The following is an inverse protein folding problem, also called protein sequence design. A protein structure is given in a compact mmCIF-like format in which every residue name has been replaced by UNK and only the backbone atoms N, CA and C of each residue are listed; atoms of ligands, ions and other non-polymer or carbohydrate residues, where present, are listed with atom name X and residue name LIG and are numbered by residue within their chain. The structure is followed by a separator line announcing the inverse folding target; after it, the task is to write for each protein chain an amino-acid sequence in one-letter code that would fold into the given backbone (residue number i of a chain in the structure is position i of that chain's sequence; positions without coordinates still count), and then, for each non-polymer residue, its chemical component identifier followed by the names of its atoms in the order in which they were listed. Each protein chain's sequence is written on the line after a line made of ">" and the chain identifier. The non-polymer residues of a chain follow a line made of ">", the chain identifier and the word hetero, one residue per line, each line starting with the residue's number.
data_IF_358425485093
#
_entry.id   IF_358425485093
#
_cell.length_a   1.000
_cell.length_b   1.000
_cell.length_c   1.000
_cell.angle_alpha   90.00
_cell.angle_beta   90.00
_cell.angle_gamma   90.00
#
_symmetry.space_group_name_H-M   'P 1'
#
loop_
_entity.id
_entity.type
_entity.pdbx_description
1 polymer ?
#
# COMPACT_ATOMS: atom_id res chain seq x y z
N UNK A 1 -13.76 10.01 -51.76
CA UNK A 1 -14.02 9.44 -50.31
C UNK A 1 -12.85 10.26 -49.58
N UNK A 2 -13.41 11.07 -48.85
CA UNK A 2 -12.99 11.57 -47.71
C UNK A 2 -13.35 10.50 -46.44
N UNK A 3 -12.32 10.67 -45.92
CA UNK A 3 -12.26 10.28 -44.50
C UNK A 3 -11.31 11.35 -43.28
N UNK A 4 -12.20 12.39 -42.75
CA UNK A 4 -11.79 13.30 -41.71
C UNK A 4 -11.07 12.88 -40.67
N UNK A 5 -9.88 12.91 -40.79
CA UNK A 5 -9.26 12.50 -38.88
C UNK A 5 -9.12 14.05 -38.58
N UNK A 6 -10.79 14.51 -38.17
CA UNK A 6 -10.72 15.58 -37.05
C UNK A 6 -10.05 15.11 -35.90
N UNK A 7 -9.11 15.46 -35.15
CA UNK A 7 -8.41 15.65 -34.24
C UNK A 7 -9.25 17.23 -33.34
N UNK A 8 -9.66 16.12 -32.51
CA UNK A 8 -10.72 17.13 -31.46
C UNK A 8 -9.86 18.21 -31.03
N UNK A 9 -9.56 19.35 -31.39
CA UNK A 9 -8.61 20.31 -30.67
C UNK A 9 -9.63 21.55 -30.45
N UNK A 10 -9.61 21.30 -29.12
CA UNK A 10 -10.44 22.28 -28.24
C UNK A 10 -10.28 23.86 -28.85
N UNK A 11 -11.60 24.78 -29.11
CA UNK A 11 -11.37 26.22 -29.29
C UNK A 11 -10.45 26.70 -28.42
N UNK A 12 -10.01 26.71 -27.28
CA UNK A 12 -9.25 27.31 -26.07
C UNK A 12 -8.08 26.70 -26.28
N UNK A 13 -7.63 25.75 -27.23
CA UNK A 13 -6.03 24.93 -27.46
C UNK A 13 -5.13 26.25 -27.67
N UNK A 14 -3.93 25.46 -27.29
CA UNK A 14 -2.51 26.60 -27.93
C UNK A 14 -2.64 26.27 -28.67
N UNK A 15 -1.67 27.59 -29.99
CA UNK A 15 -1.51 27.46 -30.78
C UNK A 15 -0.87 25.91 -31.72
N UNK A 16 -0.29 25.26 -30.58
CA UNK A 16 0.39 23.96 -31.70
C UNK A 16 0.24 22.54 -30.95
N UNK A 17 -1.46 22.39 -30.19
CA UNK A 17 -1.84 21.92 -29.56
C UNK A 17 -2.35 20.26 -30.40
N UNK A 18 -1.35 19.11 -30.22
CA UNK A 18 -1.97 18.11 -30.90
C UNK A 18 -2.77 17.24 -31.12
N UNK A 19 -3.89 17.97 -30.29
CA UNK A 19 -4.94 17.19 -30.02
C UNK A 19 -5.38 16.43 -28.69
N UNK A 20 -6.30 16.29 -28.25
CA UNK A 20 -6.72 15.56 -26.79
C UNK A 20 -6.48 14.10 -27.07
N UNK A 21 -7.02 13.23 -28.39
CA UNK A 21 -6.15 11.70 -28.69
C UNK A 21 -4.94 11.10 -29.25
N UNK A 22 -4.16 12.49 -29.11
CA UNK A 22 -3.25 12.32 -29.57
C UNK A 22 -2.15 11.50 -28.84
N UNK A 23 -1.08 10.65 -29.31
CA UNK A 23 0.10 9.98 -28.50
C UNK A 23 1.40 11.25 -28.18
N UNK A 24 1.16 12.95 -28.26
CA UNK A 24 1.69 13.56 -27.95
C UNK A 24 0.75 14.43 -27.12
N UNK A 25 -0.42 14.24 -26.68
CA UNK A 25 -1.04 14.98 -25.90
C UNK A 25 -0.64 14.76 -24.61
N UNK A 26 -0.21 16.15 -23.55
CA UNK A 26 0.61 15.95 -22.15
C UNK A 26 1.91 16.12 -22.78
N UNK A 27 2.37 15.93 -23.92
CA UNK A 27 4.30 15.82 -24.15
C UNK A 27 4.62 16.74 -24.40
N UNK A 28 4.18 17.47 -25.48
CA UNK A 28 4.25 18.78 -25.66
C UNK A 28 4.17 19.92 -25.28
N UNK A 29 5.53 20.23 -25.44
CA UNK A 29 5.99 22.11 -24.85
C UNK A 29 4.34 22.80 -24.46
N UNK A 30 3.58 22.93 -26.00
CA UNK A 30 2.31 23.42 -26.42
C UNK A 30 0.90 22.85 -25.35
N UNK A 31 1.07 21.99 -24.92
CA UNK A 31 0.89 20.88 -23.67
C UNK A 31 0.46 21.83 -22.24
N UNK A 32 1.75 22.32 -21.90
CA UNK A 32 2.16 23.41 -20.32
C UNK A 32 1.39 24.24 -20.41
N UNK A 33 0.67 24.74 -19.53
CA UNK A 33 -0.22 25.38 -19.24
C UNK A 33 -1.46 25.60 -19.93
N UNK A 34 -1.97 24.64 -20.99
CA UNK A 34 -3.40 24.01 -21.85
C UNK A 34 -4.56 24.24 -20.65
N UNK A 35 -5.55 24.66 -21.15
CA UNK A 35 -6.75 24.69 -20.16
C UNK A 35 -7.38 24.02 -20.16
N UNK A 36 -7.03 22.29 -20.77
CA UNK A 36 -7.52 21.13 -20.81
C UNK A 36 -6.48 20.82 -19.61
N UNK A 37 -5.66 21.13 -19.16
CA UNK A 37 -4.85 20.79 -17.49
C UNK A 37 -5.68 21.32 -16.53
N UNK A 38 -6.28 22.30 -16.51
CA UNK A 38 -6.66 23.18 -15.53
C UNK A 38 -8.05 22.76 -15.38
N UNK A 39 -8.44 22.01 -16.20
CA UNK A 39 -9.99 20.97 -16.69
C UNK A 39 -10.19 20.22 -15.79
N UNK A 40 -9.03 19.24 -15.93
CA UNK A 40 -9.00 17.91 -15.39
C UNK A 40 -9.12 17.99 -13.69
N UNK A 41 -8.09 19.16 -13.13
CA UNK A 41 -8.02 18.84 -11.60
C UNK A 41 -9.14 19.33 -11.14
N UNK A 42 -10.01 20.06 -11.96
CA UNK A 42 -11.38 20.46 -10.87
C UNK A 42 -11.71 19.45 -11.18
N UNK A 43 -12.39 18.52 -11.88
CA UNK A 43 -13.10 17.16 -11.86
C UNK A 43 -12.56 16.46 -11.36
N UNK A 44 -11.34 15.80 -10.72
CA UNK A 44 -10.30 14.98 -9.69
C UNK A 44 -10.86 15.18 -8.24
N UNK A 45 -10.61 17.09 -8.26
CA UNK A 45 -11.11 17.94 -6.73
C UNK A 45 -12.65 17.49 -6.56
N UNK A 46 -13.55 17.54 -7.40
CA UNK A 46 -15.22 17.10 -7.54
C UNK A 46 -15.02 15.68 -6.72
N UNK A 47 -14.25 14.89 -7.62
CA UNK A 47 -14.20 13.60 -7.78
C UNK A 47 -14.18 13.04 -5.77
N UNK A 48 -12.81 13.69 -5.86
CA UNK A 48 -11.78 13.82 -4.27
C UNK A 48 -12.93 14.31 -2.82
N UNK A 49 -13.93 14.85 -3.28
CA UNK A 49 -14.41 15.84 -2.21
C UNK A 49 -15.28 15.13 -1.11
N UNK A 50 -15.55 13.73 -1.91
CA UNK A 50 -16.68 13.05 -0.85
C UNK A 50 -15.79 11.86 0.02
N UNK A 51 -14.39 12.44 -0.27
CA UNK A 51 -14.04 11.32 0.87
C UNK A 51 -12.68 12.74 1.86
N UNK A 52 -13.08 11.73 2.95
CA UNK A 52 -12.92 12.18 4.16
C UNK A 52 -11.17 12.62 4.37
N UNK A 53 -10.79 11.28 4.75
CA UNK A 53 -9.04 11.14 5.13
C UNK A 53 -8.43 10.26 3.30
N UNK A 54 -7.32 10.76 3.26
CA UNK A 54 -6.48 10.55 2.29
C UNK A 54 -5.26 9.95 2.71
N UNK A 55 -4.57 8.87 2.82
CA UNK A 55 -3.51 8.52 3.54
C UNK A 55 -2.66 7.24 2.26
N UNK A 56 -1.79 8.02 1.99
CA UNK A 56 -0.61 7.38 1.12
C UNK A 56 -0.01 6.42 1.98
N UNK A 57 0.02 5.29 1.56
CA UNK A 57 1.36 4.31 2.01
C UNK A 57 2.20 4.15 1.24
N UNK A 58 3.76 4.64 1.42
CA UNK A 58 4.71 4.80 0.56
C UNK A 58 5.45 3.44 1.39
N UNK A 59 6.76 3.52 0.52
CA UNK A 59 7.89 2.77 0.84
C UNK A 59 9.20 3.40 -0.02
N UNK A 60 10.52 3.26 0.89
CA UNK A 60 11.68 3.60 0.08
C UNK A 60 12.21 2.11 -0.76
N UNK A 61 11.62 1.19 -0.44
CA UNK A 61 12.09 -0.44 -1.28
C UNK A 61 11.08 -1.50 -1.86
N UNK A 62 11.39 -2.33 -2.90
CA UNK A 62 10.20 -3.14 -2.76
C UNK A 62 10.57 -4.51 -1.54
N UNK A 63 9.29 -4.87 -1.28
CA UNK A 63 9.34 -6.51 -0.75
C UNK A 63 9.21 -5.79 1.16
N UNK A 64 9.08 -4.88 1.35
CA UNK A 64 9.03 -4.46 2.77
C UNK A 64 7.66 -5.04 3.14
N UNK A 65 6.28 -5.17 2.65
CA UNK A 65 5.29 -5.44 2.97
C UNK A 65 4.23 -4.01 2.69
N UNK A 66 4.67 -3.40 1.92
CA UNK A 66 3.66 -2.13 2.06
C UNK A 66 2.28 -2.45 1.46
N UNK A 67 2.19 -3.31 0.27
CA UNK A 67 0.74 -3.81 0.09
C UNK A 67 0.21 -4.44 1.31
N UNK A 68 0.65 -5.32 1.72
CA UNK A 68 0.15 -6.09 2.66
C UNK A 68 0.19 -4.94 4.23
N UNK A 69 0.67 -4.59 4.29
CA UNK A 69 -0.26 -2.97 5.10
C UNK A 69 -1.05 -2.09 4.60
N UNK A 70 -1.26 -2.25 3.56
CA UNK A 70 -2.53 -0.91 3.19
C UNK A 70 -3.61 -1.55 2.80
N UNK A 71 -3.16 -3.47 2.53
CA UNK A 71 -4.81 -4.02 2.54
C UNK A 71 -5.03 -4.16 3.93
N UNK A 72 -4.43 -4.72 4.95
CA UNK A 72 -4.26 -4.89 6.90
C UNK A 72 -5.16 -3.66 7.41
N UNK A 73 -4.19 -2.43 7.44
CA UNK A 73 -4.98 -0.88 7.43
C UNK A 73 -6.56 -0.91 6.89
N UNK A 74 -6.96 -1.25 5.45
CA UNK A 74 -8.22 -1.23 4.80
C UNK A 74 -9.38 -1.80 5.83
N UNK A 75 -8.65 -3.39 5.66
CA UNK A 75 -9.48 -4.47 6.95
C UNK A 75 -9.87 -4.17 7.57
N UNK A 76 -8.99 -3.43 8.69
CA UNK A 76 -8.98 -2.48 10.21
C UNK A 76 -9.74 -1.91 10.25
N UNK A 77 -9.89 -0.67 9.12
CA UNK A 77 -10.79 0.50 9.07
C UNK A 77 -12.20 0.26 9.12
N UNK A 78 -12.29 -0.61 7.64
CA UNK A 78 -13.41 -1.21 7.66
C UNK A 78 -14.16 -2.41 8.86
N UNK A 79 -13.55 -3.23 9.52
CA UNK A 79 -13.87 -3.45 10.72
C UNK A 79 -14.17 -2.83 11.72
N UNK A 80 -14.37 -1.13 11.84
CA UNK A 80 -14.33 -0.39 12.49
C UNK A 80 -15.79 0.31 12.14
N UNK A 81 -16.28 -0.05 11.23
CA UNK A 81 -17.43 0.36 10.38
C UNK A 81 -17.01 1.90 9.37
N UNK A 82 -16.08 2.03 9.41
CA UNK A 82 -15.69 3.24 8.50
C UNK A 82 -16.06 2.54 6.85
N UNK A 83 -16.31 4.05 5.75
CA UNK A 83 -16.36 3.77 4.43
C UNK A 83 -14.92 3.78 4.01
N UNK A 84 -14.58 2.46 3.15
CA UNK A 84 -13.10 2.60 2.94
C UNK A 84 -12.72 1.89 1.14
N UNK A 85 -11.84 3.59 0.52
CA UNK A 85 -11.36 2.85 -0.08
C UNK A 85 -9.96 2.14 -0.95
N UNK A 86 -9.23 1.62 -1.03
CA UNK A 86 -8.01 1.04 -1.59
C UNK A 86 -7.67 1.17 -3.10
N UNK A 87 -6.91 2.47 -3.33
CA UNK A 87 -6.33 2.48 -4.69
C UNK A 87 -5.35 1.99 -4.86
N UNK A 88 -5.32 1.28 -5.69
CA UNK A 88 -3.18 0.42 -5.82
C UNK A 88 -2.71 1.36 -6.84
N UNK A 89 -1.84 2.11 -6.78
CA UNK A 89 -1.01 2.54 -8.18
C UNK A 89 0.53 2.14 -8.08
N UNK A 90 0.50 0.97 -7.65
CA UNK A 90 1.68 0.18 -7.71
C UNK A 90 2.04 -0.35 -9.23
N UNK A 91 1.49 -0.02 -10.43
CA UNK A 91 1.37 -0.31 -11.51
C UNK A 91 2.47 -1.95 -12.05
N UNK A 92 3.61 -1.46 -11.68
CA UNK A 92 4.79 -2.62 -12.23
C UNK A 92 4.65 -4.05 -11.75
N UNK A 93 3.62 -3.81 -10.08
CA UNK A 93 3.41 -5.03 -9.58
C UNK A 93 2.57 -4.82 -8.60
N UNK A 94 1.18 -5.05 -9.16
CA UNK A 94 -0.22 -4.89 -8.63
C UNK A 94 -0.48 -6.39 -7.74
N UNK A 95 -0.48 -6.29 -6.32
CA UNK A 95 -0.44 -6.89 -5.44
C UNK A 95 -1.72 -6.74 -4.70
N UNK A 96 -2.64 -5.77 -4.33
CA UNK A 96 -3.99 -5.43 -3.91
C UNK A 96 -5.02 -6.17 -4.53
N UNK A 97 -5.32 -6.62 -5.79
CA UNK A 97 -6.36 -7.78 -5.96
C UNK A 97 -6.04 -9.19 -5.40
N UNK A 98 -5.14 -9.86 -5.35
CA UNK A 98 -4.34 -10.86 -5.00
C UNK A 98 -4.73 -10.99 -3.34
N UNK A 99 -4.37 -9.78 -3.00
CA UNK A 99 -3.85 -9.74 -0.95
C UNK A 99 -5.68 -9.44 -0.79
N UNK A 100 -6.13 -9.50 -1.46
CA UNK A 100 -7.90 -9.15 -1.02
C UNK A 100 -9.01 -10.09 -1.81
N UNK A 101 -8.54 -10.83 -2.50
CA UNK A 101 -9.41 -12.43 -2.77
C UNK A 101 -9.73 -12.13 -3.60
N UNK A 102 -9.44 -10.81 -4.77
CA UNK A 102 -10.34 -9.76 -5.96
C UNK A 102 -9.19 -10.56 -7.43
N UNK A 103 -8.89 -11.28 -7.28
CA UNK A 103 -8.33 -12.59 -9.12
C UNK A 103 -9.19 -12.65 -9.42
N UNK A 104 -9.09 -12.35 -11.01
CA UNK A 104 -9.96 -12.37 -11.90
C UNK A 104 -11.45 -11.38 -11.91
N UNK A 105 -11.00 -10.38 -10.72
CA UNK A 105 -12.79 -9.74 -11.17
C UNK A 105 -11.75 -8.66 -12.33
N UNK A 106 -13.17 -8.03 -12.69
CA UNK A 106 -12.91 -6.53 -13.95
C UNK A 106 -13.71 -5.48 -13.38
N UNK A 107 -12.93 -4.25 -13.37
CA UNK A 107 -13.77 -3.07 -13.74
C UNK A 107 -15.23 -3.08 -14.14
N UNK A 108 -15.86 -2.57 -13.58
CA UNK A 108 -17.43 -1.96 -14.60
C UNK A 108 -17.71 -0.81 -14.60
N UNK A 109 -18.18 -0.25 -15.93
CA UNK A 109 -18.37 0.88 -16.10
C UNK A 109 -19.68 0.73 -15.99
N UNK A 110 -19.99 2.17 -14.98
CA UNK A 110 -21.42 2.57 -15.09
C UNK A 110 -21.66 3.96 -15.69
N UNK A 111 -22.73 4.33 -15.44
CA UNK A 111 -23.08 5.86 -15.86
C UNK A 111 -22.47 6.88 -14.80
N UNK A 112 -22.17 7.21 -13.97
CA UNK A 112 -21.66 7.83 -12.51
C UNK A 112 -20.03 7.39 -12.81
N UNK A 113 -19.23 6.40 -13.82
CA UNK A 113 -17.83 6.13 -13.82
C UNK A 113 -18.04 4.72 -13.46
N UNK A 114 -16.70 4.36 -13.39
CA UNK A 114 -15.74 3.14 -12.84
C UNK A 114 -16.29 3.23 -11.61
N UNK A 115 -16.88 1.98 -11.56
CA UNK A 115 -17.22 1.57 -10.24
C UNK A 115 -16.03 0.58 -9.59
N UNK A 116 -15.17 0.81 -8.31
CA UNK A 116 -14.32 -0.29 -7.67
C UNK A 116 -15.32 -1.41 -7.55
N UNK A 117 -14.15 -2.30 -7.20
CA UNK A 117 -14.72 -3.81 -7.12
C UNK A 117 -14.69 -3.99 -5.46
N UNK A 118 -15.27 -4.34 -4.80
CA UNK A 118 -16.05 -4.77 -3.46
C UNK A 118 -15.59 -5.83 -2.91
N UNK A 119 -14.86 -5.82 -1.96
CA UNK A 119 -14.73 -7.09 -0.83
C UNK A 119 -14.89 -6.21 0.53
N UNK A 120 -16.05 -7.65 1.33
CA UNK A 120 -16.63 -6.88 2.11
C UNK A 120 -17.52 -5.42 1.78
N UNK A 121 -16.77 -4.36 2.91
CA UNK A 121 -16.90 -2.91 2.61
C UNK A 121 -16.13 -2.20 1.99
N UNK A 122 -14.89 -2.89 1.48
CA UNK A 122 -14.32 -1.92 0.91
C UNK A 122 -14.19 -1.82 -0.65
N UNK A 123 -13.98 -0.86 -1.14
CA UNK A 123 -14.10 -0.29 -1.93
C UNK A 123 -12.68 -0.27 -3.07
N UNK A 124 -12.18 -0.94 -4.16
CA UNK A 124 -10.63 -1.32 -4.15
C UNK A 124 -11.13 -1.00 -6.19
N UNK A 125 -9.61 -0.50 -6.17
CA UNK A 125 -9.51 0.39 -7.80
C UNK A 125 -7.91 -0.60 -7.73
N UNK A 126 -7.34 -1.12 -8.66
CA UNK A 126 -6.05 -1.63 -9.01
C UNK A 126 -5.97 -2.02 -10.88
N UNK A 127 -4.70 -1.45 -11.21
CA UNK A 127 -4.10 -1.99 -12.21
C UNK A 127 -4.43 -3.18 -12.88
N UNK A 128 -4.56 -4.05 -11.54
CA UNK A 128 -4.32 -5.60 -11.78
C UNK A 128 -5.66 -5.89 -12.24
N UNK A 129 -7.00 -5.49 -12.02
CA UNK A 129 -8.31 -5.54 -12.59
C UNK A 129 -8.27 -5.06 -14.39
N UNK A 130 -7.66 -4.48 -14.90
CA UNK A 130 -7.48 -4.03 -16.38
C UNK A 130 -6.77 -5.01 -17.27
N UNK A 131 -5.60 -6.04 -16.23
CA UNK A 131 -4.66 -6.94 -17.31
C UNK A 131 -5.30 -7.80 -17.81
N UNK A 132 -5.62 -8.09 -19.37
CA UNK A 132 -5.84 -9.78 -19.51
C UNK A 132 -5.31 -11.10 -19.06
N UNK A 133 -3.96 -10.60 -18.54
CA UNK A 133 -3.51 -12.34 -18.06
C UNK A 133 -2.49 -11.60 -16.48
N UNK A 134 -2.99 -12.12 -15.80
CA UNK A 134 -1.78 -11.47 -14.40
C UNK A 134 -0.74 -11.58 -14.35
N UNK A 135 0.02 -12.56 -15.13
CA UNK A 135 1.31 -12.86 -15.61
C UNK A 135 1.86 -11.77 -16.59
N UNK A 136 1.11 -11.01 -17.42
CA UNK A 136 1.69 -10.20 -18.17
C UNK A 136 2.32 -8.97 -17.23
N UNK A 137 3.95 -9.03 -17.76
CA UNK A 137 5.04 -7.44 -17.37
C UNK A 137 3.81 -6.49 -17.65
N UNK A 138 3.60 -5.69 -16.82
CA UNK A 138 3.19 -3.99 -17.25
C UNK A 138 4.64 -3.35 -17.59
N UNK A 139 4.64 -3.00 -18.69
CA UNK A 139 6.03 -2.24 -19.01
C UNK A 139 5.41 -0.91 -19.49
N UNK A 140 4.68 -0.55 -18.68
CA UNK A 140 4.45 0.73 -19.40
C UNK A 140 5.47 2.01 -19.35
N UNK A 141 5.53 3.25 -20.09
CA UNK A 141 6.29 4.54 -19.71
C UNK A 141 5.52 5.70 -18.95
N UNK A 142 6.03 6.14 -18.32
CA UNK A 142 5.97 7.38 -17.28
C UNK A 142 4.51 8.34 -17.61
N UNK A 143 4.40 8.69 -18.63
CA UNK A 143 3.07 9.39 -19.11
C UNK A 143 2.04 8.40 -19.41
N UNK A 144 1.97 7.20 -19.44
CA UNK A 144 0.73 6.43 -19.74
C UNK A 144 0.71 5.43 -17.93
N UNK A 145 1.68 5.88 -17.40
CA UNK A 145 1.13 5.32 -15.84
C UNK A 145 0.24 6.69 -15.19
N UNK A 146 0.95 7.43 -15.40
CA UNK A 146 0.28 9.05 -14.92
C UNK A 146 -1.41 9.29 -15.38
N UNK A 147 -1.17 9.04 -16.72
CA UNK A 147 -2.71 8.97 -17.11
C UNK A 147 -3.50 8.08 -16.34
N UNK A 148 -3.23 6.86 -16.37
CA UNK A 148 -3.65 5.65 -15.39
C UNK A 148 -4.42 6.33 -13.98
N UNK A 149 -3.25 6.78 -13.22
CA UNK A 149 -3.47 7.58 -11.83
C UNK A 149 -4.49 8.57 -12.01
N UNK A 150 -4.36 9.45 -12.82
CA UNK A 150 -5.61 10.47 -13.39
C UNK A 150 -6.90 9.63 -13.07
N UNK A 151 -6.86 9.21 -14.06
CA UNK A 151 -7.86 8.17 -14.67
C UNK A 151 -8.65 7.65 -13.07
N UNK A 152 -8.30 7.18 -12.48
CA UNK A 152 -8.56 6.63 -11.15
C UNK A 152 -9.06 7.10 -10.31
N UNK A 153 -8.24 8.90 -10.80
CA UNK A 153 -8.92 9.75 -9.43
C UNK A 153 -10.45 10.67 -9.99
N UNK A 154 -10.36 10.67 -11.24
CA UNK A 154 -11.09 11.48 -12.30
C UNK A 154 -12.95 10.09 -12.47
N UNK A 155 -12.60 9.20 -12.82
CA UNK A 155 -13.12 8.42 -13.55
C UNK A 155 -14.13 7.04 -12.73
N UNK A 156 -13.30 7.05 -11.64
CA UNK A 156 -14.22 6.04 -9.81
C UNK A 156 -14.84 6.80 -9.74
N UNK A 157 -15.89 6.37 -9.49
CA UNK A 157 -17.16 6.50 -8.26
C UNK A 157 -17.13 5.82 -6.83
N UNK A 158 -16.32 6.49 -6.23
CA UNK A 158 -15.93 5.92 -5.06
C UNK A 158 -17.34 6.16 -3.71
N UNK A 159 -18.39 6.98 -4.45
CA UNK A 159 -19.13 7.23 -3.09
C UNK A 159 -19.11 8.62 -1.89
N UNK A 160 -19.62 8.15 -0.79
CA UNK A 160 -19.15 9.08 0.60
C UNK A 160 -17.44 7.91 1.19
N UNK A 161 -16.28 8.02 1.06
CA UNK A 161 -15.66 7.29 2.09
C UNK A 161 -15.41 8.04 3.06
N UNK A 162 -14.91 7.60 4.25
CA UNK A 162 -14.17 7.97 5.54
C UNK A 162 -12.86 8.27 5.26
N UNK A 163 -12.36 6.89 4.76
CA UNK A 163 -10.53 6.37 4.11
C UNK A 163 -10.48 6.32 2.81
N UNK A 164 -9.27 6.75 2.21
CA UNK A 164 -9.02 5.83 0.93
C UNK A 164 -7.67 6.14 1.38
N UNK A 165 -7.01 4.92 1.03
CA UNK A 165 -5.59 4.82 1.41
C UNK A 165 -5.69 4.02 -0.23
N UNK A 166 -4.08 5.08 -0.25
CA UNK A 166 -3.17 4.75 -1.63
C UNK A 166 -2.02 4.06 -1.32
N UNK A 167 -1.82 2.97 -1.84
CA UNK A 167 -0.69 2.40 -1.92
C UNK A 167 0.14 2.40 -3.27
N UNK A 168 0.99 3.16 -3.15
CA UNK A 168 2.25 3.74 -3.62
C UNK A 168 2.68 2.66 -4.47
N UNK A 169 3.68 3.03 -5.53
CA UNK A 169 4.87 2.16 -5.82
C UNK A 169 6.41 2.22 -4.91
N UNK A 170 7.08 1.59 -5.06
CA UNK A 170 8.00 1.86 -3.90
C UNK A 170 9.14 2.61 -4.25
N UNK A 171 10.01 3.51 -4.14
CA UNK A 171 11.04 4.35 -3.95
C UNK A 171 10.80 5.68 -4.20
N UNK A 172 11.34 6.43 -4.74
CA UNK A 172 10.64 8.28 -5.11
C UNK A 172 10.85 8.06 -6.49
N UNK A 173 9.55 7.53 -7.07
CA UNK A 173 9.21 7.65 -8.66
C UNK A 173 8.57 8.84 -8.85
N UNK A 174 8.21 9.05 -10.21
CA UNK A 174 7.34 10.20 -11.58
C UNK A 174 5.60 9.83 -10.45
N UNK A 175 5.55 8.62 -10.45
CA UNK A 175 3.73 8.04 -9.87
C UNK A 175 3.45 8.94 -8.81
N UNK A 176 4.82 9.09 -7.72
CA UNK A 176 4.76 9.91 -6.25
C UNK A 176 4.41 11.19 -6.35
N UNK A 177 5.07 11.62 -7.56
CA UNK A 177 4.74 12.81 -7.58
C UNK A 177 3.37 13.63 -8.24
N UNK A 178 2.87 12.72 -9.13
CA UNK A 178 1.98 12.28 -9.75
C UNK A 178 0.34 12.50 -8.65
N UNK A 179 0.68 11.78 -7.97
CA UNK A 179 -0.30 11.78 -7.06
C UNK A 179 -0.70 12.76 -6.30
N UNK A 180 0.57 13.02 -5.52
CA UNK A 180 0.68 13.91 -4.81
C UNK A 180 0.11 15.49 -5.74
N UNK A 181 0.35 15.90 -6.99
CA UNK A 181 0.51 16.58 -7.70
C UNK A 181 -1.31 16.78 -8.00
N UNK A 182 -2.18 15.77 -8.11
CA UNK A 182 -3.56 15.58 -8.79
C UNK A 182 -4.31 15.76 -7.38
N UNK A 183 -3.66 14.86 -6.19
CA UNK A 183 -4.63 15.71 -4.93
C UNK A 183 -4.49 16.64 -4.13
N UNK A 184 -3.49 17.26 -4.70
CA UNK A 184 -3.13 18.69 -3.90
C UNK A 184 -4.38 19.56 -3.46
N UNK A 185 -5.05 19.89 -4.25
CA UNK A 185 -6.14 20.28 -4.13
C UNK A 185 -7.29 19.85 -2.77
N UNK A 186 -7.18 18.80 -3.39
CA UNK A 186 -8.30 17.94 -2.31
C UNK A 186 -7.88 17.70 -0.96
N UNK A 187 -6.45 18.25 -1.20
CA UNK A 187 -5.43 17.50 0.70
C UNK A 187 -5.16 16.39 0.26
N UNK A 188 -4.31 15.81 1.11
CA UNK A 188 -3.40 14.46 1.73
C UNK A 188 -3.45 14.76 3.09
N UNK A 189 -4.40 13.76 4.26
CA UNK A 189 -4.23 13.97 5.44
C UNK A 189 -2.12 13.80 5.69
N UNK A 190 -1.77 12.89 4.95
CA UNK A 190 -0.64 12.37 5.16
C UNK A 190 0.42 10.98 4.43
N UNK A 191 1.28 10.67 5.22
CA UNK A 191 1.89 9.44 5.04
C UNK A 191 1.97 8.52 5.50
N UNK A 192 1.95 7.28 5.39
CA UNK A 192 2.63 6.52 6.25
C UNK A 192 3.89 5.71 5.60
N UNK A 193 4.93 5.27 5.97
CA UNK A 193 6.32 5.04 5.82
C UNK A 193 6.25 3.42 5.75
N UNK A 194 6.18 2.16 5.09
CA UNK A 194 6.96 0.58 5.86
C UNK A 194 8.00 0.87 5.20
N UNK A 195 8.84 0.20 6.38
CA UNK A 195 10.14 -0.98 5.94
C UNK A 195 10.39 -1.25 6.81
N UNK A 196 11.68 -2.35 6.85
CA UNK A 196 12.47 -3.03 7.40
C UNK A 196 13.37 -2.80 8.51
N UNK A 197 13.60 -3.29 9.35
CA UNK A 197 14.56 -2.85 10.31
C UNK A 197 16.36 -3.29 9.55
N UNK A 198 16.23 -3.17 8.92
CA UNK A 198 17.65 -3.99 7.46
C UNK A 198 17.97 -2.61 7.37
N UNK A 199 19.78 -2.38 8.00
CA UNK A 199 20.41 -1.24 7.36
C UNK A 199 20.25 -0.45 6.22
N UNK A 200 20.31 -1.16 5.26
CA UNK A 200 20.52 -0.65 3.72
C UNK A 200 18.75 -0.36 3.57
N UNK A 201 17.72 -0.90 3.95
CA UNK A 201 16.12 0.06 4.15
C UNK A 201 16.18 1.03 5.01
N UNK A 202 16.92 1.71 5.89
CA UNK A 202 16.69 2.62 6.42
C UNK A 202 17.27 3.83 5.61
N UNK A 203 18.28 3.77 5.03
CA UNK A 203 18.79 4.82 4.27
C UNK A 203 17.86 5.05 3.41
N UNK A 204 16.86 4.31 2.63
CA UNK A 204 15.83 4.96 1.75
C UNK A 204 14.74 5.37 2.41
N UNK A 205 14.31 4.58 3.52
CA UNK A 205 13.18 5.55 4.37
C UNK A 205 13.48 7.17 4.32
N UNK A 206 14.99 7.56 4.91
CA UNK A 206 15.71 8.67 5.35
C UNK A 206 15.12 9.50 3.55
N UNK A 207 15.35 8.97 2.36
CA UNK A 207 15.30 9.50 1.16
C UNK A 207 13.56 9.69 1.05
N UNK A 208 12.87 8.75 1.88
CA UNK A 208 11.51 9.09 1.61
C UNK A 208 10.22 9.72 2.43
N UNK A 209 11.13 10.16 3.34
CA UNK A 209 10.77 11.11 4.71
C UNK A 209 11.14 12.47 4.20
N UNK A 210 12.74 12.56 3.50
CA UNK A 210 12.76 13.58 2.92
C UNK A 210 12.00 14.06 1.69
N UNK A 211 11.75 12.91 0.91
CA UNK A 211 10.84 13.46 -0.24
C UNK A 211 9.11 13.93 0.10
N UNK A 212 8.84 13.18 1.06
CA UNK A 212 7.67 13.92 1.85
C UNK A 212 7.56 15.35 2.18
N UNK A 213 8.96 15.85 2.96
CA UNK A 213 9.27 17.21 3.54
C UNK A 213 9.41 17.94 2.23
N UNK A 214 9.71 17.81 1.14
CA UNK A 214 9.90 18.41 -0.45
C UNK A 214 8.68 18.74 -0.57
N UNK A 215 7.82 17.48 -0.79
CA UNK A 215 6.46 18.17 -1.86
C UNK A 215 5.40 18.74 -0.70
N UNK A 216 5.80 18.48 0.54
CA UNK A 216 4.22 19.06 1.58
C UNK A 216 3.74 18.31 2.02
N UNK A 217 4.14 17.10 2.34
CA UNK A 217 3.55 16.01 2.55
C UNK A 217 3.69 15.65 4.24
N UNK A 218 2.90 15.85 5.29
CA UNK A 218 2.91 15.36 6.57
C UNK A 218 3.06 13.68 6.69
N UNK A 219 4.41 13.16 6.76
CA UNK A 219 4.46 11.78 7.75
C UNK A 219 4.07 11.31 8.86
N UNK A 220 2.92 11.05 8.67
CA UNK A 220 2.18 10.48 9.86
C UNK A 220 2.65 9.24 10.85
N UNK A 221 3.78 8.54 10.06
CA UNK A 221 4.85 7.99 10.90
C UNK A 221 5.04 7.33 9.77
N UNK A 222 5.87 6.20 10.50
CA UNK A 222 6.96 5.20 10.04
C UNK A 222 6.43 3.95 10.90
N UNK A 223 5.98 2.42 10.07
CA UNK A 223 6.05 1.08 10.65
C UNK A 223 7.19 0.60 10.01
N UNK A 224 8.00 -0.28 10.94
CA UNK A 224 9.02 -1.04 11.15
C UNK A 224 8.38 -2.64 10.97
N UNK A 225 8.31 -2.97 9.73
CA UNK A 225 7.55 -4.36 9.01
C UNK A 225 8.61 -5.60 9.25
N UNK A 226 8.26 -6.93 9.44
CA UNK A 226 9.30 -7.50 9.59
C UNK A 226 10.08 -7.52 10.82
N UNK A 227 9.63 -7.05 11.45
CA UNK A 227 10.71 -6.82 13.30
C UNK A 227 11.18 -7.58 13.94
N UNK A 228 12.00 -8.63 13.57
CA UNK A 228 11.60 -10.05 14.41
C UNK A 228 10.79 -11.38 13.97
N UNK A 229 11.38 -12.48 14.36
CA UNK A 229 10.37 -13.56 13.98
C UNK A 229 9.71 -13.63 15.35
N UNK A 230 8.31 -13.94 15.74
CA UNK A 230 7.32 -14.04 17.06
C UNK A 230 6.33 -15.06 16.56
N UNK A 231 6.75 -16.10 16.94
CA UNK A 231 5.58 -16.93 17.10
C UNK A 231 5.24 -18.04 18.55
N UNK A 232 3.91 -18.73 18.38
CA UNK A 232 3.90 -19.36 19.48
C UNK A 232 5.24 -20.58 19.64
N UNK A 233 5.21 -21.14 20.72
CA UNK A 233 6.16 -22.21 20.87
C UNK A 233 6.10 -23.19 19.73
N UNK A 234 4.80 -23.95 19.88
CA UNK A 234 3.97 -24.64 19.53
C UNK A 234 3.82 -24.82 17.80
N UNK A 235 4.27 -23.67 17.22
CA UNK A 235 4.25 -23.85 15.74
C UNK A 235 5.45 -23.62 15.40
N UNK A 236 6.88 -23.74 16.06
CA UNK A 236 8.15 -24.32 15.58
C UNK A 236 8.35 -25.77 15.27
N UNK A 237 8.94 -25.66 14.00
CA UNK A 237 9.16 -26.74 13.84
C UNK A 237 11.16 -27.26 15.08
N UNK A 238 11.09 -28.09 15.62
CA UNK A 238 12.08 -28.90 16.34
C UNK A 238 13.10 -29.54 15.58
N UNK A 239 14.34 -29.54 15.27
CA UNK A 239 15.40 -29.84 14.24
C UNK A 239 16.39 -30.62 15.69
N UNK A 240 16.93 -31.89 15.46
CA UNK A 240 18.14 -32.47 15.61
C UNK A 240 19.51 -32.53 15.05
N UNK A 241 20.37 -31.63 15.16
CA UNK A 241 21.47 -32.01 14.34
C UNK A 241 22.40 -32.95 14.46
N UNK A 242 22.50 -34.00 13.33
CA UNK A 242 23.42 -34.85 13.77
C UNK A 242 25.13 -34.51 13.58
N UNK A 243 25.88 -34.81 13.98
CA UNK A 243 27.30 -34.55 13.76
C UNK A 243 27.65 -34.61 12.21
N UNK A 244 27.06 -35.14 11.32
CA UNK A 244 27.38 -35.34 9.86
C UNK A 244 26.65 -33.94 9.17
N UNK A 245 25.95 -33.12 9.98
CA UNK A 245 24.94 -32.05 8.84
C UNK A 245 23.41 -32.45 8.78
N UNK A 246 22.98 -33.70 9.09
CA UNK A 246 21.73 -34.13 9.25
C UNK A 246 20.75 -33.50 9.57
N UNK A 247 19.70 -33.22 9.47
CA UNK A 247 18.82 -32.66 10.66
C UNK A 247 17.39 -33.45 10.39
N UNK A 248 17.12 -33.99 11.57
CA UNK A 248 15.87 -34.78 11.78
C UNK A 248 14.98 -33.59 12.31
N UNK A 249 13.89 -33.97 12.09
CA UNK A 249 12.72 -33.64 12.59
C UNK A 249 12.06 -34.15 13.86
N UNK A 250 12.18 -33.61 14.75
CA UNK A 250 11.98 -34.00 16.03
C UNK A 250 10.98 -33.52 17.26
N UNK A 251 10.03 -32.37 16.13
CA UNK A 251 8.77 -31.60 16.73
C UNK A 251 7.97 -32.20 17.56
N UNK A 252 7.43 -33.64 17.14
CA UNK A 252 6.83 -34.65 18.08
C UNK A 252 6.89 -34.98 18.99
N UNK A 253 8.32 -35.09 18.99
CA UNK A 253 9.12 -35.80 20.24
C UNK A 253 9.07 -34.44 21.55
N UNK A 254 9.47 -33.20 20.61
CA UNK A 254 9.71 -32.23 21.42
C UNK A 254 8.30 -31.37 22.09
N UNK A 255 7.52 -31.69 21.78
CA UNK A 255 5.98 -31.33 21.86
C UNK A 255 5.45 -32.07 22.65
N UNK A 256 6.06 -33.62 22.54
CA UNK A 256 5.23 -34.22 23.95
C UNK A 256 6.07 -34.80 25.10
N UNK A 257 7.42 -33.99 25.02
CA UNK A 257 8.34 -33.82 25.88
C UNK A 257 7.92 -32.53 26.88
N UNK A 258 7.63 -31.23 26.32
CA UNK A 258 6.93 -29.78 26.81
C UNK A 258 5.76 -30.28 27.30
N UNK A 259 4.87 -31.33 26.78
CA UNK A 259 3.59 -31.40 27.45
C UNK A 259 3.57 -32.06 28.73
N UNK A 260 4.36 -32.91 29.00
CA UNK A 260 4.83 -34.14 30.00
C UNK A 260 5.58 -33.21 31.42
N UNK A 261 6.30 -32.34 30.80
CA UNK A 261 7.16 -31.91 31.80
C UNK A 261 7.49 -30.31 31.94
N UNK A 262 6.91 -29.54 31.25
CA UNK A 262 6.83 -27.99 31.22
C UNK A 262 5.48 -27.65 30.40
N UNK A 263 4.67 -27.80 30.88
CA UNK A 263 3.17 -27.26 29.64
C UNK A 263 2.97 -25.95 29.49
N UNK A 264 3.70 -25.12 30.44
CA UNK A 264 3.61 -23.92 30.78
C UNK A 264 4.74 -22.99 29.13
N UNK A 265 5.36 -23.95 28.71
CA UNK A 265 6.30 -23.21 28.03
C UNK A 265 5.50 -23.81 26.22
N UNK A 266 4.05 -24.48 26.25
CA UNK A 266 3.39 -24.39 25.50
C UNK A 266 2.46 -22.59 24.95
N UNK A 267 2.41 -21.93 26.11
CA UNK A 267 1.78 -20.88 25.97
C UNK A 267 2.42 -19.68 25.68
N UNK A 268 3.96 -19.92 25.45
CA UNK A 268 4.55 -18.92 25.19
C UNK A 268 5.25 -18.61 23.99
N UNK A 269 5.43 -17.54 23.24
CA UNK A 269 5.43 -17.35 22.49
C UNK A 269 7.02 -16.77 21.79
N UNK A 270 8.46 -17.46 21.26
CA UNK A 270 9.40 -17.31 21.06
C UNK A 270 9.49 -16.36 20.14
N UNK A 271 10.72 -15.10 20.69
CA UNK A 271 11.21 -13.94 19.73
C UNK A 271 12.81 -14.15 19.02
N UNK A 272 12.98 -14.08 18.55
CA UNK A 272 14.27 -13.60 17.96
C UNK A 272 14.29 -12.65 16.96
N UNK A 273 15.52 -11.73 16.94
CA UNK A 273 15.83 -10.80 15.87
C UNK A 273 16.58 -11.06 15.02
N UNK A 274 15.75 -11.09 13.60
CA UNK A 274 16.53 -11.49 12.57
C UNK A 274 17.24 -10.56 12.03
N UNK A 275 17.03 -9.30 12.28
CA UNK A 275 18.08 -8.17 11.82
C UNK A 275 18.56 -7.38 12.80
N UNK A 276 20.18 -7.18 12.80
CA UNK A 276 20.64 -6.23 13.84
C UNK A 276 20.10 -5.13 14.09
N UNK A 277 19.21 -4.88 15.57
CA UNK A 277 18.51 -4.01 15.57
C UNK A 277 19.55 -2.94 16.91
N UNK A 278 20.59 -3.17 17.38
CA UNK A 278 21.29 -2.59 17.71
C UNK A 278 22.02 -1.23 17.90
N UNK A 279 21.77 -0.50 16.59
CA UNK A 279 21.96 0.66 16.51
C UNK A 279 20.39 1.71 16.82
N UNK A 280 19.23 0.66 16.81
CA UNK A 280 18.42 1.27 17.20
C UNK A 280 17.24 1.30 16.55
N UNK A 281 17.10 0.91 15.06
CA UNK A 281 16.25 0.76 13.84
C UNK A 281 15.54 1.65 13.57
N UNK A 282 14.41 1.85 13.00
CA UNK A 282 13.58 2.67 12.40
C UNK A 282 13.24 3.60 13.43
N UNK A 283 12.97 3.39 14.82
CA UNK A 283 12.67 4.15 15.63
C UNK A 283 13.78 5.06 16.21
N UNK A 284 14.96 4.76 16.41
CA UNK A 284 15.86 5.60 16.33
C UNK A 284 16.44 6.79 15.12
N UNK A 285 15.70 6.57 14.01
CA UNK A 285 15.70 7.06 12.63
C UNK A 285 14.17 8.42 12.52
N UNK A 286 14.04 8.03 13.08
CA UNK A 286 12.24 8.27 12.90
C UNK A 286 12.63 10.13 14.54
N UNK A 287 12.98 9.47 15.47
CA UNK A 287 13.76 9.91 16.36
C UNK A 287 14.62 11.53 15.53
N UNK A 288 16.00 10.78 15.13
CA UNK A 288 16.61 11.81 14.66
C UNK A 288 16.03 12.93 13.51
N UNK A 289 14.98 12.22 12.67
CA UNK A 289 14.23 13.12 11.62
C UNK A 289 12.99 13.82 11.85
N UNK A 290 12.57 13.70 13.50
CA UNK A 290 11.22 14.64 13.91
C UNK A 290 10.29 13.47 13.34
N UNK A 291 10.24 12.52 13.01
CA UNK A 291 8.91 12.09 12.35
C UNK A 291 8.23 10.62 13.12
N UNK A 292 7.13 10.89 13.46
CA UNK A 292 6.21 9.54 14.24
C UNK A 292 6.77 8.23 13.98
N UNK A 293 7.47 7.60 14.84
CA UNK A 293 7.45 5.98 15.00
C UNK A 293 6.10 5.16 15.58
N UNK A 294 5.18 4.90 14.48
CA UNK A 294 3.98 4.14 14.67
C UNK A 294 4.25 2.90 15.54
N UNK A 295 5.17 2.05 15.40
CA UNK A 295 5.46 0.69 16.00
C UNK A 295 6.00 -0.11 14.82
N UNK A 296 6.02 -1.40 15.53
CA UNK A 296 6.81 -2.65 14.82
C UNK A 296 5.73 -3.65 14.34
N UNK A 297 6.23 -4.18 13.42
CA UNK A 297 5.49 -5.87 13.18
C UNK A 297 6.33 -6.85 12.84
N UNK A 298 6.05 -7.68 13.59
CA UNK A 298 7.20 -9.05 13.59
C UNK A 298 6.98 -9.90 12.30
N UNK A 299 7.55 -10.66 11.73
CA UNK A 299 7.38 -11.47 10.78
C UNK A 299 6.42 -12.59 11.49
N UNK A 300 5.45 -12.89 10.60
CA UNK A 300 4.65 -13.85 11.09
C UNK A 300 3.71 -14.38 10.21
N UNK A 301 4.22 -15.94 9.73
CA UNK A 301 3.72 -17.03 8.88
C UNK A 301 1.98 -16.82 8.29
N UNK A 302 1.37 -16.47 9.66
CA UNK A 302 -0.25 -16.50 9.71
C UNK A 302 -0.11 -15.37 8.82
N UNK A 303 0.43 -14.09 9.42
CA UNK A 303 0.37 -12.58 8.48
C UNK A 303 0.11 -13.08 6.71
N UNK A 304 1.53 -13.53 6.53
CA UNK A 304 1.52 -14.30 4.98
C UNK A 304 0.53 -14.96 4.43
N UNK A 305 0.36 -16.08 4.95
CA UNK A 305 -0.52 -17.16 4.32
C UNK A 305 -2.30 -16.28 4.55
N UNK A 306 -2.69 -15.27 5.39
CA UNK A 306 -3.49 -14.42 5.71
C UNK A 306 -3.97 -13.72 3.97
N UNK A 307 -2.43 -13.00 3.78
CA UNK A 307 -2.48 -12.09 2.57
C UNK A 307 -2.34 -12.74 1.37
N UNK A 308 -2.02 -14.17 1.33
CA UNK A 308 -1.88 -14.95 0.17
C UNK A 308 -3.20 -15.82 -0.30
N UNK A 309 -4.46 -15.74 1.20
CA UNK A 309 -5.77 -16.24 0.98
C UNK A 309 -6.91 -15.02 0.50
N UNK A 310 -6.33 -13.45 0.73
CA UNK A 310 -6.90 -12.61 0.50
C UNK A 310 -7.89 -12.29 1.79
N UNK A 311 -7.22 -12.78 3.10
CA UNK A 311 -8.18 -12.31 4.29
C UNK A 311 -7.57 -10.95 5.20
N UNK A 312 -8.28 -11.13 6.05
CA UNK A 312 -8.29 -9.84 7.11
C UNK A 312 -7.40 -10.92 8.51
N UNK A 313 -6.05 -10.01 9.06
CA UNK A 313 -5.49 -10.78 9.37
C UNK A 313 -6.13 -10.71 11.03
N UNK A 314 -7.27 -10.18 10.61
CA UNK A 314 -8.09 -9.54 12.05
C UNK A 314 -9.39 -10.47 12.36
N UNK A 315 -9.64 -11.42 11.22
CA UNK A 315 -10.52 -12.15 11.54
C UNK A 315 -10.33 -13.47 11.51
N UNK A 316 -10.73 -14.35 12.68
CA UNK A 316 -9.77 -15.91 13.26
C UNK A 316 -9.08 -15.45 14.11
N UNK A 317 -8.26 -16.42 14.76
CA UNK A 317 -7.58 -16.16 15.73
C UNK A 317 -6.11 -16.85 15.11
N UNK A 318 -6.04 -16.64 13.56
CA UNK A 318 -4.52 -16.84 13.32
C UNK A 318 -3.68 -16.15 13.58
N UNK A 319 -3.74 -15.17 13.64
CA UNK A 319 -2.60 -13.54 13.38
C UNK A 319 -2.26 -13.69 14.90
N UNK A 320 -2.02 -14.25 15.50
CA UNK A 320 -1.77 -14.24 17.28
C UNK A 320 -0.47 -13.06 17.48
N UNK A 321 0.76 -12.51 17.12
CA UNK A 321 1.45 -11.61 16.97
C UNK A 321 1.09 -10.30 16.04
N UNK A 322 1.07 -10.63 14.69
CA UNK A 322 0.91 -9.38 13.91
C UNK A 322 -0.51 -8.52 13.92
N UNK A 323 -1.73 -9.33 14.04
CA UNK A 323 -2.69 -9.14 14.25
C UNK A 323 -2.67 -7.64 15.92
N UNK A 324 -2.41 -7.93 17.09
CA UNK A 324 -2.34 -6.56 17.91
C UNK A 324 -1.38 -5.92 17.71
N UNK A 325 -0.20 -6.20 17.06
CA UNK A 325 0.66 -4.99 16.46
C UNK A 325 0.15 -4.18 15.30
N UNK A 326 -0.37 -4.79 14.96
CA UNK A 326 -1.24 -3.71 13.41
C UNK A 326 -2.22 -3.08 13.94
N UNK A 327 -2.97 -3.85 15.22
CA UNK A 327 -4.30 -2.82 15.98
C UNK A 327 -3.47 -1.43 16.87
N UNK A 328 -2.50 -1.67 17.16
CA UNK A 328 -1.80 -0.86 18.42
C UNK A 328 -1.09 0.44 17.39
N UNK A 329 -0.80 -0.20 16.25
CA UNK A 329 -0.33 1.09 15.29
C UNK A 329 -1.12 1.73 14.62
N UNK A 330 -2.40 1.17 14.31
CA UNK A 330 -3.85 2.06 13.75
C UNK A 330 -4.19 2.65 14.72
N UNK A 331 -4.20 2.05 15.71
CA UNK A 331 -5.26 2.87 16.88
C UNK A 331 -4.48 4.47 17.39
N UNK A 332 -3.24 4.13 17.27
CA UNK A 332 -2.06 5.19 17.04
C UNK A 332 -2.10 6.43 15.88
N UNK A 333 -1.91 5.71 14.97
CA UNK A 333 -2.21 6.46 13.72
C UNK A 333 -3.59 6.98 13.96
N UNK A 334 -4.63 6.77 14.17
CA UNK A 334 -5.86 7.25 14.37
C UNK A 334 -5.54 8.53 15.16
N UNK A 335 -5.36 8.28 16.67
CA UNK A 335 -5.16 9.08 17.71
C UNK A 335 -4.36 10.17 17.58
N UNK A 336 -2.97 9.82 16.75
CA UNK A 336 -2.50 11.23 17.09
C UNK A 336 -2.16 12.15 16.15
N UNK A 337 -3.66 11.44 14.82
CA UNK A 337 -3.75 12.52 13.84
C UNK A 337 -5.14 12.46 13.80
N UNK A 338 -5.84 12.90 14.73
CA UNK A 338 -7.40 12.84 15.07
C UNK A 338 -8.83 12.63 13.66
N UNK A 339 -8.21 11.34 13.28
CA UNK A 339 -8.98 10.88 12.24
C UNK A 339 -9.87 9.78 12.51
N UNK A 340 -11.07 10.54 14.00
CA UNK A 340 -11.89 9.64 14.55
C UNK A 340 -13.07 10.78 14.60
#
# INVERSE_FOLDING_TARGET
>A
MENGNHKEIPEDANEHCPGTQSEDAGKSDACAGCPNQEAYLVVIAERMATVKHKILVLSGKGGVGKSTFSAQLSFALAAMDFQVGLLDIDICGPSIPKMLGLEGQEIHQSNLGWSPVFVDSIGVMSIGFMLPDPDDAVIWRGPRKNGIIKQFLKDVYWGELDFLVVDAPPGTSDEHISIVQFLKETGIDGAIIVTTPQQVSLIDVRKEVSFCKKVGIKVLGVVENMSGLCQPVTDFKYLKQSKNGDQEDVTRWAMEIMKEKAPELLDLVACSEVFDSSAGGAAKMCRDMGVPFLGKVPLDPKLCKAAEEGKSCFSGEECGVSAPALSAIIAKLLKDNTMT
#
